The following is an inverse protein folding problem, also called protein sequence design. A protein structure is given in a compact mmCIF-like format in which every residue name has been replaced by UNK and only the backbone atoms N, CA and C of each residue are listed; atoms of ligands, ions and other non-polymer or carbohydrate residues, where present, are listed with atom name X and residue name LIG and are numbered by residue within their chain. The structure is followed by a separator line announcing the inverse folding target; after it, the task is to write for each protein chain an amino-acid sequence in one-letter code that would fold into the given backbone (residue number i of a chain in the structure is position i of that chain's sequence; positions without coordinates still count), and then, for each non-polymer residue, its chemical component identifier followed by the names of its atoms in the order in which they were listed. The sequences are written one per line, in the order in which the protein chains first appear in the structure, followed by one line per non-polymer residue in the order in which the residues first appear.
data_IF_998045846176
#
_entry.id   IF_998045846176
#
_cell.length_a   1.000
_cell.length_b   1.000
_cell.length_c   1.000
_cell.angle_alpha   90.00
_cell.angle_beta   90.00
_cell.angle_gamma   90.00
#
_symmetry.space_group_name_H-M   'P 1'
#
loop_
_entity.id
_entity.type
_entity.pdbx_description
1 polymer ?
#
# COMPACT_ATOMS: atom_id res chain seq x y z
N UNK A 1 18.20 63.48 11.88
CA UNK A 1 18.18 62.20 11.85
C UNK A 1 17.25 61.92 12.83
N UNK A 2 15.46 61.52 12.71
CA UNK A 2 14.98 61.21 13.27
C UNK A 2 14.58 59.53 14.33
N UNK A 3 14.70 59.39 15.50
CA UNK A 3 14.60 58.27 16.02
C UNK A 3 13.44 57.27 15.70
N UNK A 4 13.77 55.64 16.12
CA UNK A 4 12.91 54.42 16.38
C UNK A 4 11.55 55.02 16.08
N UNK A 5 10.48 54.32 15.54
CA UNK A 5 9.31 54.42 15.04
C UNK A 5 8.79 53.03 16.12
N UNK A 6 8.14 53.35 17.24
CA UNK A 6 7.40 52.06 18.49
C UNK A 6 6.22 51.75 17.03
N UNK A 7 6.24 50.27 16.98
CA UNK A 7 4.83 49.57 16.81
C UNK A 7 4.38 49.03 17.78
N UNK A 8 3.53 49.14 17.55
CA UNK A 8 2.37 49.00 18.97
C UNK A 8 2.61 46.83 18.51
N UNK A 9 2.51 46.43 19.83
CA UNK A 9 2.21 45.14 20.01
C UNK A 9 0.99 44.86 19.81
N UNK A 10 0.74 44.74 18.46
CA UNK A 10 -1.11 44.24 18.54
C UNK A 10 -1.32 42.97 19.09
N UNK A 11 -2.15 43.22 20.16
CA UNK A 11 -2.77 42.19 21.29
C UNK A 11 -3.28 40.70 20.84
N UNK A 12 -2.63 39.99 21.36
CA UNK A 12 -3.27 38.68 21.20
C UNK A 12 -3.84 37.74 19.65
N UNK A 13 -2.71 37.55 19.36
CA UNK A 13 -2.92 36.05 18.68
C UNK A 13 -2.26 35.06 19.61
N UNK A 14 -3.14 34.53 20.32
CA UNK A 14 -3.53 33.18 21.10
C UNK A 14 -3.04 32.18 19.30
N UNK A 15 -2.19 31.96 19.32
CA UNK A 15 -1.86 30.51 18.68
C UNK A 15 -2.43 29.34 18.99
N UNK A 16 -3.42 29.11 19.15
CA UNK A 16 -4.73 28.20 19.83
C UNK A 16 -3.47 26.88 18.73
N UNK A 17 -3.01 26.50 19.80
CA UNK A 17 -1.63 24.83 19.02
C UNK A 17 -3.05 24.04 19.08
N UNK A 18 -4.33 23.85 18.84
CA UNK A 18 -5.39 23.01 18.23
C UNK A 18 -5.19 21.74 18.95
N UNK A 19 -5.78 21.35 20.08
CA UNK A 19 -5.77 20.48 20.47
C UNK A 19 -5.20 19.28 19.64
N UNK A 20 -3.96 18.83 19.97
CA UNK A 20 -3.40 17.71 19.39
C UNK A 20 -4.04 16.41 20.27
N UNK A 21 -5.25 15.67 19.78
CA UNK A 21 -5.41 14.40 20.51
C UNK A 21 -5.55 13.54 19.66
N UNK A 22 -5.46 12.15 20.21
CA UNK A 22 -5.61 10.97 19.67
C UNK A 22 -6.53 10.32 20.27
N UNK A 23 -7.14 9.28 19.01
CA UNK A 23 -8.85 8.84 19.77
C UNK A 23 -8.41 7.57 19.15
N UNK A 24 -8.16 6.20 20.59
CA UNK A 24 -7.91 5.18 20.42
C UNK A 24 -9.15 4.33 20.47
N UNK A 25 -9.29 3.38 19.50
CA UNK A 25 -11.06 2.37 19.35
C UNK A 25 -10.10 1.11 19.72
N UNK A 26 -9.78 0.55 21.03
CA UNK A 26 -9.35 -0.37 21.23
C UNK A 26 -10.56 -1.74 21.26
N UNK A 27 -10.38 -2.94 20.65
CA UNK A 27 -11.31 -3.67 20.84
C UNK A 27 -11.01 -4.93 21.11
N UNK A 28 -11.11 -6.12 21.61
CA UNK A 28 -10.77 -7.40 22.06
C UNK A 28 -11.50 -8.17 20.82
N UNK A 29 -10.93 -9.08 20.50
CA UNK A 29 -11.21 -9.68 19.33
C UNK A 29 -12.92 -10.55 19.48
N UNK A 30 -12.93 -10.81 20.82
CA UNK A 30 -14.30 -11.49 21.07
C UNK A 30 -15.35 -10.15 20.91
N UNK A 31 -15.12 -8.65 20.92
CA UNK A 31 -15.85 -7.74 21.19
C UNK A 31 -16.61 -7.65 19.58
N UNK A 32 -15.70 -7.70 18.85
CA UNK A 32 -15.45 -7.12 17.21
C UNK A 32 -16.80 -6.99 16.35
N UNK A 33 -17.58 -8.16 16.94
CA UNK A 33 -19.19 -8.48 16.25
C UNK A 33 -19.84 -7.37 17.06
N UNK A 34 -19.67 -7.01 18.00
CA UNK A 34 -20.64 -5.92 19.05
C UNK A 34 -20.06 -4.49 18.71
N UNK A 35 -18.89 -4.28 18.81
CA UNK A 35 -18.53 -2.88 18.64
C UNK A 35 -18.10 -2.58 17.23
N UNK A 36 -18.41 -3.20 16.01
CA UNK A 36 -17.65 -2.90 14.54
C UNK A 36 -18.61 -2.05 13.66
N UNK A 37 -20.25 -2.20 14.21
CA UNK A 37 -20.80 -1.14 13.72
C UNK A 37 -20.82 0.45 14.65
N UNK A 38 -20.18 0.73 15.89
CA UNK A 38 -20.08 1.63 16.48
C UNK A 38 -18.80 1.88 16.03
N UNK A 39 -17.78 1.31 16.09
CA UNK A 39 -16.38 1.65 15.11
C UNK A 39 -16.21 2.57 13.88
N UNK A 40 -17.18 1.89 12.71
CA UNK A 40 -17.59 2.05 11.67
C UNK A 40 -18.19 3.53 11.86
N UNK A 41 -19.54 3.53 12.31
CA UNK A 41 -20.06 4.79 12.89
C UNK A 41 -19.33 6.11 13.13
N UNK A 42 -18.26 5.92 14.12
CA UNK A 42 -17.31 7.16 14.39
C UNK A 42 -16.43 7.07 13.62
N UNK A 43 -15.78 6.33 12.33
CA UNK A 43 -14.76 6.66 11.69
C UNK A 43 -15.30 7.12 10.91
N UNK A 44 -16.92 7.37 10.18
CA UNK A 44 -17.66 7.89 9.10
C UNK A 44 -17.81 9.27 9.71
N UNK A 45 -18.04 9.33 10.91
CA UNK A 45 -18.18 10.82 11.43
C UNK A 45 -16.96 11.58 11.65
N UNK A 46 -15.89 10.89 11.80
CA UNK A 46 -14.59 11.78 11.83
C UNK A 46 -14.11 12.08 10.29
N UNK A 47 -14.58 11.42 9.81
CA UNK A 47 -14.11 11.22 7.90
C UNK A 47 -14.99 12.58 7.57
N UNK A 48 -16.15 12.41 7.68
CA UNK A 48 -17.16 13.65 7.40
C UNK A 48 -16.82 14.80 8.07
N UNK A 49 -16.69 14.93 8.73
CA UNK A 49 -16.07 16.47 9.29
C UNK A 49 -14.97 16.79 8.91
N UNK A 50 -13.57 15.78 9.11
CA UNK A 50 -12.58 16.15 8.64
C UNK A 50 -12.72 17.03 7.08
N UNK A 51 -13.44 16.83 6.24
CA UNK A 51 -13.85 16.97 4.78
C UNK A 51 -14.76 18.33 4.63
N UNK A 52 -15.55 18.46 6.00
CA UNK A 52 -16.13 19.77 6.28
C UNK A 52 -15.53 20.96 6.83
N UNK A 53 -14.76 20.25 7.96
CA UNK A 53 -13.90 21.56 8.58
C UNK A 53 -12.99 22.60 7.95
N UNK A 54 -13.41 23.08 6.25
CA UNK A 54 -12.12 23.35 5.30
C UNK A 54 -10.38 23.62 5.92
N UNK A 55 -10.55 22.99 6.85
CA UNK A 55 -9.00 23.10 7.67
C UNK A 55 -8.27 22.32 6.41
N UNK A 56 -7.08 22.69 5.59
CA UNK A 56 -5.96 22.12 4.99
C UNK A 56 -5.21 21.40 5.43
N UNK A 57 -4.73 22.38 6.74
CA UNK A 57 -3.47 22.13 7.24
C UNK A 57 -3.48 20.91 8.65
N UNK A 58 -4.90 20.60 8.71
CA UNK A 58 -4.76 19.48 9.99
C UNK A 58 -4.39 18.22 9.38
N UNK A 59 -3.24 17.68 9.72
CA UNK A 59 -2.79 16.14 9.85
C UNK A 59 -3.64 15.17 10.41
N UNK A 60 -4.72 14.82 9.76
CA UNK A 60 -5.68 13.71 10.88
C UNK A 60 -4.98 12.55 9.48
N UNK A 61 -4.30 11.72 10.64
CA UNK A 61 -4.47 10.10 10.57
C UNK A 61 -5.54 9.39 11.03
N UNK A 62 -5.92 8.82 9.88
CA UNK A 62 -6.90 7.32 9.71
C UNK A 62 -6.10 6.21 10.34
N UNK A 63 -5.59 5.27 10.94
CA UNK A 63 -4.83 4.43 11.03
C UNK A 63 -5.67 3.10 11.24
N UNK A 64 -6.17 2.28 10.34
CA UNK A 64 -6.80 1.01 10.60
C UNK A 64 -6.56 -0.37 10.39
N UNK A 65 -5.64 -0.99 11.73
CA UNK A 65 -4.61 -2.44 11.18
C UNK A 65 -5.19 -3.39 10.79
N UNK A 66 -6.52 -3.61 10.97
CA UNK A 66 -7.38 -4.78 10.29
C UNK A 66 -8.90 -4.16 9.43
N UNK A 67 -8.47 -4.19 8.27
CA UNK A 67 -9.65 -3.93 8.04
C UNK A 67 -10.93 -4.53 7.51
N UNK A 68 -10.88 -5.92 7.42
CA UNK A 68 -11.37 -6.96 7.17
C UNK A 68 -12.46 -7.02 8.74
N UNK A 69 -11.52 -6.63 10.34
CA UNK A 69 -11.98 -6.85 11.16
C UNK A 69 -13.80 -5.99 11.31
N UNK A 70 -13.53 -5.07 11.21
CA UNK A 70 -14.27 -3.91 11.27
C UNK A 70 -15.69 -4.10 10.23
N UNK A 71 -15.69 -5.07 9.35
CA UNK A 71 -16.60 -4.99 8.17
C UNK A 71 -16.79 -3.49 7.23
N UNK A 72 -17.69 -2.94 6.50
CA UNK A 72 -17.64 -2.40 5.74
C UNK A 72 -17.93 -0.97 6.40
N UNK A 73 -16.95 -0.30 6.35
CA UNK A 73 -16.80 1.19 6.86
C UNK A 73 -17.48 1.84 5.46
N UNK A 74 -19.05 2.46 5.88
CA UNK A 74 -19.53 3.27 5.40
C UNK A 74 -18.65 4.34 4.81
N UNK A 75 -18.49 4.80 3.49
CA UNK A 75 -17.84 6.20 3.16
C UNK A 75 -16.24 6.32 2.84
N UNK A 76 -16.47 4.60 3.10
CA UNK A 76 -14.04 4.74 3.28
C UNK A 76 -13.70 5.20 1.86
N UNK A 77 -14.25 4.39 1.04
CA UNK A 77 -14.06 5.06 -0.15
C UNK A 77 -13.76 6.38 -1.10
N UNK A 78 -14.91 6.99 -0.63
CA UNK A 78 -15.36 8.54 -0.90
C UNK A 78 -14.03 9.36 0.06
N UNK A 79 -14.12 9.06 0.99
CA UNK A 79 -12.45 9.08 2.30
C UNK A 79 -11.40 9.31 1.32
N UNK A 80 -10.87 8.06 0.82
CA UNK A 80 -9.69 7.89 0.20
C UNK A 80 -9.42 8.77 -0.76
N UNK A 81 -10.74 8.93 -1.58
CA UNK A 81 -10.19 9.61 -3.11
C UNK A 81 -10.31 11.27 -2.09
N UNK A 82 -11.04 11.45 -1.60
CA UNK A 82 -11.30 13.27 -1.23
C UNK A 82 -10.23 14.14 -0.04
N UNK A 83 -10.40 12.77 0.92
CA UNK A 83 -9.49 13.29 2.10
C UNK A 83 -8.02 13.60 2.67
N UNK A 84 -7.45 13.22 0.81
CA UNK A 84 -6.41 13.93 1.10
C UNK A 84 -5.90 14.99 0.17
N UNK A 85 -7.33 16.07 0.28
CA UNK A 85 -7.32 17.24 -0.24
C UNK A 85 -7.34 18.02 0.89
N UNK A 86 -7.88 17.47 2.20
CA UNK A 86 -8.38 18.38 3.61
C UNK A 86 -7.14 18.17 3.81
N UNK A 87 -5.45 17.20 3.71
CA UNK A 87 -4.99 17.00 4.46
C UNK A 87 -4.88 15.86 5.78
N UNK A 88 -5.88 15.09 5.10
CA UNK A 88 -6.07 13.72 5.59
C UNK A 88 -5.31 12.31 5.26
N UNK A 89 -4.63 11.38 5.64
CA UNK A 89 -3.76 10.75 5.91
C UNK A 89 -4.74 9.29 5.92
N UNK A 90 -4.46 8.25 5.19
CA UNK A 90 -5.29 6.83 5.58
C UNK A 90 -3.87 5.51 5.39
N UNK A 91 -3.83 5.11 6.73
CA UNK A 91 -2.87 3.62 6.48
C UNK A 91 -4.31 2.51 6.43
N UNK A 92 -4.27 1.57 5.96
CA UNK A 92 -5.13 0.09 5.67
C UNK A 92 -4.03 -0.70 5.96
N UNK A 93 -4.45 -1.66 6.89
CA UNK A 93 -3.81 -3.14 6.77
C UNK A 93 -4.79 -4.26 6.45
N UNK A 94 -4.60 -5.23 5.96
CA UNK A 94 -5.56 -6.65 5.45
C UNK A 94 -4.53 -7.67 5.32
N UNK A 95 -5.05 -8.61 6.27
CA UNK A 95 -3.71 -9.79 5.77
C UNK A 95 -4.47 -10.57 4.33
N UNK A 96 -5.78 -10.80 3.75
CA UNK A 96 -5.95 -11.13 2.99
C UNK A 96 -7.37 -10.36 2.14
N UNK A 97 -6.40 -10.13 0.80
CA UNK A 97 -7.42 -9.27 -0.63
C UNK A 97 -8.51 -10.01 -0.61
N UNK A 98 -8.71 -11.62 -0.35
CA UNK A 98 -10.04 -12.23 -0.47
C UNK A 98 -11.03 -12.05 1.02
N UNK A 99 -10.91 -11.42 1.97
CA UNK A 99 -11.57 -10.72 2.72
C UNK A 99 -11.59 -9.67 2.74
N UNK A 100 -11.15 -8.62 1.87
CA UNK A 100 -11.28 -7.28 1.92
C UNK A 100 -12.96 -7.07 0.69
N UNK A 101 -12.55 -8.27 -0.38
CA UNK A 101 -13.21 -8.25 -1.65
C UNK A 101 -14.46 -8.94 -0.97
N UNK A 102 -14.91 -9.65 -0.05
CA UNK A 102 -15.94 -10.49 0.53
C UNK A 102 -16.77 -8.88 1.44
N UNK A 103 -15.60 -7.89 1.75
CA UNK A 103 -16.38 -7.03 2.40
C UNK A 103 -17.07 -5.78 1.81
N UNK A 104 -16.04 -5.43 1.25
CA UNK A 104 -16.22 -4.26 0.26
C UNK A 104 -16.80 -4.34 -1.04
N UNK A 105 -16.59 -5.89 -2.17
CA UNK A 105 -16.61 -6.06 -3.36
C UNK A 105 -15.19 -5.89 -3.96
N UNK A 106 -15.43 -6.35 -5.04
CA UNK A 106 -14.03 -6.76 -6.10
C UNK A 106 -14.05 -5.32 -6.34
N UNK A 107 -14.87 -4.67 -7.01
CA UNK A 107 -14.70 -3.02 -7.80
C UNK A 107 -13.96 -2.00 -6.56
N UNK A 108 -14.46 -2.30 -5.87
CA UNK A 108 -14.25 -1.40 -4.16
C UNK A 108 -12.97 -2.06 -3.75
N UNK A 109 -12.46 -2.76 -3.54
CA UNK A 109 -11.79 -3.41 -2.73
C UNK A 109 -10.29 -3.32 -3.61
N UNK A 110 -10.64 -3.32 -5.00
CA UNK A 110 -9.66 -3.20 -6.09
C UNK A 110 -9.27 -1.51 -5.55
N UNK A 111 -10.30 -0.55 -5.76
CA UNK A 111 -10.18 0.77 -5.84
C UNK A 111 -9.71 1.22 -4.45
N UNK A 112 -9.53 0.54 -3.45
CA UNK A 112 -8.76 0.98 -2.13
C UNK A 112 -7.38 0.62 -2.10
N UNK A 113 -7.25 -0.63 -2.87
CA UNK A 113 -5.69 -0.66 -3.43
C UNK A 113 -5.15 0.35 -3.71
N UNK A 114 -5.59 0.97 -5.22
CA UNK A 114 -5.34 1.87 -6.16
C UNK A 114 -5.05 3.52 -5.52
N UNK A 115 -5.94 3.68 -4.59
CA UNK A 115 -6.02 4.83 -3.86
C UNK A 115 -4.71 5.01 -2.86
N UNK A 116 -4.35 4.01 -2.82
CA UNK A 116 -3.21 3.59 -1.21
C UNK A 116 -2.05 4.30 -2.11
N UNK A 117 -1.08 5.24 -2.16
CA UNK A 117 -0.06 5.85 -3.09
C UNK A 117 1.55 4.83 -2.29
N UNK A 118 1.02 4.59 -1.54
CA UNK A 118 2.44 3.77 -0.92
C UNK A 118 1.69 2.22 -0.22
N UNK A 119 2.41 1.83 -0.63
CA UNK A 119 1.91 0.26 -0.73
C UNK A 119 3.00 -0.42 -0.60
N UNK A 120 2.70 -1.42 1.02
CA UNK A 120 3.93 -2.32 1.42
C UNK A 120 3.18 -3.85 1.49
N UNK A 121 4.05 -5.21 0.81
CA UNK A 121 3.62 -6.08 0.77
C UNK A 121 4.46 -6.81 1.59
N UNK A 122 4.04 -7.90 2.76
CA UNK A 122 4.63 -8.60 3.56
C UNK A 122 4.73 -10.26 3.28
N UNK A 123 5.04 -10.66 3.95
CA UNK A 123 4.95 -12.38 3.58
C UNK A 123 4.12 -12.39 3.19
N UNK A 124 3.13 -12.87 2.31
CA UNK A 124 1.85 -13.58 2.15
C UNK A 124 1.72 -14.97 2.58
N UNK A 125 0.19 -15.83 2.93
CA UNK A 125 -0.06 -17.17 3.31
C UNK A 125 -0.19 -17.50 1.74
N UNK A 126 0.22 -19.19 1.53
CA UNK A 126 -0.19 -19.75 0.51
C UNK A 126 -1.56 -20.04 0.87
N UNK A 127 -1.93 -19.96 -0.94
CA UNK A 127 -3.46 -20.21 -0.96
C UNK A 127 -3.44 -21.49 -2.35
N UNK A 128 -4.19 -22.17 -1.94
CA UNK A 128 -4.56 -23.33 -3.24
C UNK A 128 -4.82 -22.42 -4.95
N UNK A 129 -5.41 -21.61 -4.87
CA UNK A 129 -5.57 -20.72 -6.16
C UNK A 129 -4.51 -19.55 -6.13
N UNK A 130 -3.76 -18.81 -5.47
CA UNK A 130 -2.68 -18.19 -5.93
C UNK A 130 -2.63 -16.68 -4.67
N UNK A 131 -4.19 -16.76 -4.33
CA UNK A 131 -4.54 -15.88 -3.45
C UNK A 131 -4.39 -13.90 -3.30
N UNK A 132 -3.57 -14.10 -2.02
CA UNK A 132 -2.79 -12.34 -1.52
C UNK A 132 -1.24 -12.55 -2.36
N UNK A 133 -0.46 -13.53 -2.77
CA UNK A 133 0.19 -13.72 -3.36
C UNK A 133 0.66 -13.38 -4.47
N UNK A 134 -0.36 -14.25 -5.63
CA UNK A 134 -0.41 -14.01 -6.87
C UNK A 134 -0.95 -12.03 -7.08
N UNK A 135 -2.18 -11.53 -6.00
CA UNK A 135 -2.70 -10.33 -6.50
C UNK A 135 -1.23 -9.68 -6.39
N UNK A 136 -0.67 -9.68 -5.20
CA UNK A 136 0.91 -9.07 -4.54
C UNK A 136 1.54 -8.80 -6.54
N UNK A 137 1.72 -10.11 -6.29
CA UNK A 137 2.75 -10.49 -7.65
C UNK A 137 1.86 -8.96 -8.86
N UNK A 138 1.01 -9.37 -9.48
CA UNK A 138 0.77 -8.68 -10.32
C UNK A 138 0.57 -7.37 -9.88
N UNK A 139 0.60 -6.57 -8.75
CA UNK A 139 0.70 -5.37 -8.15
C UNK A 139 2.20 -4.96 -8.19
N UNK A 140 2.94 -5.46 -8.76
CA UNK A 140 4.42 -5.65 -8.36
C UNK A 140 4.56 -4.96 -9.53
N UNK A 141 4.55 -6.22 -10.70
CA UNK A 141 3.99 -5.89 -12.10
C UNK A 141 5.01 -7.15 -12.40
N UNK A 142 5.02 -6.49 -14.19
CA UNK A 142 6.07 -7.53 -15.36
C UNK A 142 7.43 -7.12 -15.84
N UNK A 143 8.28 -7.74 -15.97
CA UNK A 143 9.62 -7.42 -16.45
C UNK A 143 9.93 -7.85 -17.62
N UNK A 144 10.24 -6.88 -18.51
CA UNK A 144 11.02 -7.89 -19.72
C UNK A 144 12.52 -8.28 -19.51
N UNK A 145 12.65 -9.59 -19.75
CA UNK A 145 14.31 -9.97 -20.06
C UNK A 145 15.26 -10.63 -21.36
N UNK A 146 15.76 -10.29 -21.81
CA UNK A 146 16.35 -10.84 -22.72
C UNK A 146 17.25 -12.17 -22.43
N UNK A 147 16.78 -13.45 -22.55
CA UNK A 147 17.62 -14.61 -22.58
C UNK A 147 18.01 -14.92 -23.30
N UNK A 148 19.37 -15.28 -23.78
CA UNK A 148 20.35 -16.22 -24.32
C UNK A 148 20.14 -17.63 -24.21
N UNK A 149 19.92 -17.99 -25.12
CA UNK A 149 19.92 -19.41 -25.35
C UNK A 149 21.31 -19.88 -26.45
N UNK A 150 21.69 -20.81 -25.43
CA UNK A 150 23.02 -21.07 -26.32
C UNK A 150 22.94 -22.32 -26.98
N UNK A 151 22.43 -23.02 -27.93
CA UNK A 151 22.53 -24.64 -28.52
C UNK A 151 23.46 -24.95 -28.94
N UNK A 152 24.25 -26.24 -28.25
CA UNK A 152 25.55 -26.55 -28.76
C UNK A 152 25.40 -27.45 -30.06
N UNK A 153 25.65 -27.18 -31.04
CA UNK A 153 25.55 -27.51 -32.34
C UNK A 153 26.87 -29.06 -32.54
N UNK A 154 26.82 -29.81 -31.86
CA UNK A 154 27.82 -31.45 -32.17
C UNK A 154 27.53 -31.90 -33.71
N UNK A 155 27.82 -31.43 -34.44
CA UNK A 155 27.38 -31.85 -35.67
C UNK A 155 28.86 -33.42 -35.96
N UNK A 156 27.94 -34.64 -36.09
CA UNK A 156 28.20 -35.58 -36.54
C UNK A 156 28.83 -35.83 -37.90
N UNK A 157 29.64 -35.08 -38.57
CA UNK A 157 30.05 -35.54 -39.45
C UNK A 157 31.64 -35.81 -39.55
N UNK A 158 31.92 -36.56 -40.38
CA UNK A 158 33.71 -37.12 -40.49
C UNK A 158 34.72 -35.75 -41.03
N UNK A 159 36.04 -35.76 -39.84
CA UNK A 159 37.10 -35.44 -40.23
C UNK A 159 37.28 -33.86 -40.11
N UNK A 160 36.98 -33.62 -38.93
CA UNK A 160 37.31 -32.41 -38.25
C UNK A 160 36.21 -31.82 -36.69
N UNK A 161 36.52 -31.78 -35.31
CA UNK A 161 35.11 -31.17 -34.46
C UNK A 161 35.32 -29.91 -34.70
N UNK A 162 34.18 -29.30 -35.66
CA UNK A 162 34.43 -27.34 -35.14
C UNK A 162 32.52 -27.63 -34.48
N UNK A 163 33.02 -27.48 -33.32
CA UNK A 163 32.08 -26.88 -32.16
C UNK A 163 31.53 -25.65 -32.82
N UNK A 164 30.21 -25.25 -33.75
CA UNK A 164 29.94 -24.35 -34.09
C UNK A 164 28.53 -23.87 -32.58
N UNK A 165 29.15 -22.44 -31.90
CA UNK A 165 27.87 -22.33 -30.94
C UNK A 165 26.85 -21.31 -31.61
N UNK A 166 25.88 -21.59 -31.53
CA UNK A 166 24.33 -21.01 -31.79
C UNK A 166 23.95 -19.83 -31.11
N UNK A 167 24.12 -19.12 -30.70
CA UNK A 167 23.76 -18.24 -29.66
C UNK A 167 22.33 -17.39 -30.65
N UNK A 168 21.12 -17.46 -29.54
CA UNK A 168 19.49 -16.92 -29.85
C UNK A 168 19.31 -16.27 -28.62
N UNK A 169 18.73 -14.78 -29.07
CA UNK A 169 18.26 -14.19 -28.17
C UNK A 169 16.82 -14.26 -28.28
N UNK A 170 16.38 -14.16 -27.02
CA UNK A 170 14.82 -14.29 -26.96
C UNK A 170 14.39 -13.44 -25.64
N UNK A 171 13.58 -12.55 -26.00
CA UNK A 171 12.46 -11.45 -25.37
C UNK A 171 11.55 -12.15 -24.82
N UNK A 172 11.72 -12.07 -23.39
CA UNK A 172 10.63 -12.66 -22.71
C UNK A 172 10.25 -11.32 -21.39
N UNK A 173 8.86 -12.01 -21.12
CA UNK A 173 8.00 -11.04 -20.58
C UNK A 173 7.70 -11.82 -19.01
N UNK A 174 8.34 -11.45 -17.99
CA UNK A 174 7.83 -12.21 -16.94
C UNK A 174 7.32 -11.43 -15.56
N UNK A 175 6.52 -12.62 -14.64
CA UNK A 175 6.86 -11.55 -13.49
C UNK A 175 7.68 -10.94 -12.71
N UNK A 176 8.06 -9.84 -12.48
CA UNK A 176 9.20 -9.12 -11.49
C UNK A 176 9.59 -10.10 -10.35
N UNK A 177 8.37 -10.20 -9.63
CA UNK A 177 8.52 -11.18 -8.10
C UNK A 177 7.17 -12.16 -8.35
N UNK A 178 7.67 -13.56 -8.51
CA UNK A 178 6.90 -14.71 -8.08
C UNK A 178 5.90 -14.64 -7.29
N UNK A 179 4.41 -15.14 -7.30
CA UNK A 179 3.81 -15.51 -5.84
C UNK A 179 4.46 -16.27 -4.99
N UNK A 180 4.81 -17.36 -4.88
CA UNK A 180 5.92 -17.90 -4.49
C UNK A 180 6.81 -17.92 -3.90
N UNK A 181 7.17 -16.37 -4.50
CA UNK A 181 8.71 -15.72 -3.83
C UNK A 181 8.56 -14.65 -2.58
N UNK A 182 7.46 -13.90 -2.80
CA UNK A 182 6.25 -13.85 -1.88
C UNK A 182 6.25 -14.15 -0.55
N UNK A 183 5.99 -15.51 -0.70
CA UNK A 183 5.35 -16.49 0.23
C UNK A 183 6.19 -16.82 0.79
N UNK A 184 7.93 -16.72 0.71
CA UNK A 184 8.84 -17.24 1.08
C UNK A 184 9.63 -16.33 1.74
N UNK A 185 8.80 -14.88 1.73
CA UNK A 185 9.67 -13.91 2.87
C UNK A 185 10.15 -13.97 3.80
N UNK A 186 11.15 -13.33 4.43
CA UNK A 186 11.57 -14.08 5.61
C UNK A 186 10.64 -12.73 6.72
N UNK A 187 10.81 -13.23 7.76
CA UNK A 187 9.53 -12.29 8.81
C UNK A 187 10.39 -10.86 8.88
N UNK A 188 9.52 -9.69 8.89
CA UNK A 188 9.75 -8.36 8.59
C UNK A 188 10.64 -7.96 7.60
N UNK A 189 10.40 -9.13 6.47
CA UNK A 189 10.83 -8.77 4.90
C UNK A 189 9.42 -7.95 3.97
N UNK A 190 10.08 -7.54 2.91
CA UNK A 190 8.92 -6.73 2.44
C UNK A 190 9.18 -6.31 1.29
N UNK A 191 8.09 -5.71 0.43
CA UNK A 191 8.54 -4.83 -1.19
C UNK A 191 7.55 -3.97 -0.29
N UNK A 192 8.31 -2.63 -0.73
CA UNK A 192 7.46 -1.52 -0.60
C UNK A 192 7.64 -0.42 -2.05
N UNK A 193 6.07 0.08 -2.09
CA UNK A 193 6.20 1.35 -3.47
C UNK A 193 6.08 2.17 -2.71
N UNK A 194 6.58 3.65 -2.80
CA UNK A 194 6.44 4.51 -2.36
C UNK A 194 5.92 5.51 -3.17
N UNK A 195 4.55 6.63 -3.08
CA UNK A 195 4.01 7.38 -4.21
C UNK A 195 5.42 8.10 -4.89
N UNK A 196 6.11 8.99 -4.15
CA UNK A 196 7.34 9.61 -4.43
C UNK A 196 8.24 8.73 -5.43
N UNK A 197 8.63 7.86 -5.47
CA UNK A 197 9.77 6.51 -6.13
C UNK A 197 8.45 5.72 -7.37
N UNK A 198 9.53 5.81 -8.66
CA UNK A 198 8.71 4.79 -9.47
C UNK A 198 8.72 3.29 -9.23
N UNK A 199 10.05 2.87 -8.73
CA UNK A 199 10.27 1.57 -8.69
C UNK A 199 9.55 1.37 -7.22
N UNK A 200 9.53 -0.22 -7.59
CA UNK A 200 9.21 -1.15 -6.04
C UNK A 200 10.84 -1.54 -5.60
N UNK A 201 10.75 -1.64 -3.61
CA UNK A 201 12.13 -1.84 -3.04
C UNK A 201 11.45 -2.59 -2.28
N UNK A 202 12.35 -3.90 -2.13
CA UNK A 202 13.05 -4.64 -1.03
C UNK A 202 13.32 -3.94 -0.15
N UNK A 203 12.91 -4.26 0.91
CA UNK A 203 12.99 -3.69 2.52
C UNK A 203 13.31 -4.67 3.39
N UNK A 204 13.42 -4.47 4.52
CA UNK A 204 13.76 -5.38 6.02
C UNK A 204 13.24 -3.93 7.02
N UNK A 205 12.47 -4.41 7.71
CA UNK A 205 11.89 -3.93 8.83
C UNK A 205 12.56 -4.37 10.07
N UNK A 206 13.50 -3.37 10.43
CA UNK A 206 14.47 -3.32 11.84
C UNK A 206 13.47 -3.23 12.74
N UNK A 207 13.02 -4.47 14.04
CA UNK A 207 12.99 -4.77 15.39
C UNK A 207 13.12 -3.87 16.12
#
# INVERSE_FOLDING_TARGET
MRPLRHHRVASGEEVDWGRQGVLFLPYRASEVASLRHLISTWMRLAIFEAMDSGQIDQRLWFVVDELDALGAIDGLKDALARLRKFGGRCVLGFQSIAQVRGTYGDAEAQTLVENCGNTLILRCSASERGGTSEFASRLIGKREIIRQQKTPNTGLFGGGSAAKNSITEQHVTEEAVMGSEIEQLPDFAGYLKLASRPEWMRVVLSS
#
